data_IF_161684645680
#
_entry.id   IF_161684645680
#
_cell.length_a   1.000
_cell.length_b   1.000
_cell.length_c   1.000
_cell.angle_alpha   90.00
_cell.angle_beta   90.00
_cell.angle_gamma   90.00
#
_symmetry.space_group_name_H-M   'P 1'
#
loop_
_entity.id
_entity.type
_entity.pdbx_description
1 polymer ?
#
# COMPACT_ATOMS: atom_id res chain seq x y z
N UNK A 1 17.44 3.79 18.19
CA UNK A 1 16.57 3.27 16.61
C UNK A 1 18.06 3.51 16.20
N UNK A 2 18.64 2.75 15.28
CA UNK A 2 19.59 2.56 14.37
C UNK A 2 18.73 2.98 12.65
N UNK A 3 19.37 3.22 11.88
CA UNK A 3 19.04 3.88 10.80
C UNK A 3 19.26 2.33 10.05
N UNK A 4 18.07 1.56 9.53
CA UNK A 4 18.47 0.51 8.52
C UNK A 4 17.87 0.51 7.07
N UNK A 5 18.09 2.14 6.70
CA UNK A 5 18.46 2.68 5.13
C UNK A 5 19.58 2.98 4.91
N UNK A 6 19.94 1.96 4.03
CA UNK A 6 21.37 2.64 3.54
C UNK A 6 21.20 3.30 2.15
N UNK A 7 21.64 4.07 1.69
CA UNK A 7 21.70 4.54 0.06
C UNK A 7 22.83 3.93 -0.72
N UNK A 8 22.61 3.31 -1.77
CA UNK A 8 23.73 2.51 -2.76
C UNK A 8 23.45 3.69 -3.56
N UNK A 9 25.10 4.04 -3.69
CA UNK A 9 25.46 5.36 -4.65
C UNK A 9 26.01 4.35 -5.88
N UNK A 10 25.73 4.55 -6.97
CA UNK A 10 26.23 3.71 -7.98
C UNK A 10 26.83 4.78 -9.48
N UNK A 11 27.68 4.21 -10.26
CA UNK A 11 27.96 4.87 -11.46
C UNK A 11 28.61 3.76 -11.98
N UNK A 12 28.12 3.75 -13.30
CA UNK A 12 29.41 2.96 -14.73
C UNK A 12 29.75 4.07 -16.16
N UNK A 13 30.57 3.11 -16.63
CA UNK A 13 31.55 3.75 -17.37
C UNK A 13 31.11 2.71 -18.48
N UNK A 14 31.09 3.24 -20.17
CA UNK A 14 30.99 2.60 -21.11
C UNK A 14 32.39 1.23 -21.40
N UNK A 15 33.34 2.00 -21.49
CA UNK A 15 34.82 1.38 -21.21
C UNK A 15 35.36 1.20 -19.51
N UNK A 16 36.16 -0.44 -19.57
CA UNK A 16 36.63 -0.10 -18.45
C UNK A 16 37.70 0.76 -18.36
N UNK A 17 37.90 1.29 -17.02
CA UNK A 17 39.04 2.68 -16.89
C UNK A 17 40.46 1.43 -17.04
N UNK A 18 41.08 2.23 -18.04
CA UNK A 18 42.91 2.43 -18.15
C UNK A 18 43.73 2.31 -17.17
N UNK A 19 43.08 3.38 -16.34
CA UNK A 19 44.21 4.03 -15.21
C UNK A 19 43.16 3.98 -13.83
N UNK A 20 43.90 4.29 -12.77
CA UNK A 20 43.21 4.30 -10.89
C UNK A 20 42.25 5.38 -10.94
N UNK A 21 41.78 6.09 -12.23
CA UNK A 21 41.03 7.29 -12.27
C UNK A 21 39.60 6.92 -13.26
N UNK A 22 38.85 6.70 -13.01
CA UNK A 22 37.37 6.60 -13.80
C UNK A 22 36.88 7.39 -14.14
N UNK A 23 36.50 7.37 -15.58
CA UNK A 23 36.33 8.90 -16.35
C UNK A 23 34.43 8.99 -16.29
N UNK A 24 34.39 10.58 -16.25
CA UNK A 24 33.32 11.01 -16.17
C UNK A 24 32.15 10.36 -16.41
N UNK A 25 31.25 9.69 -16.00
CA UNK A 25 30.11 8.58 -15.84
C UNK A 25 28.99 9.47 -16.78
N UNK A 26 28.93 10.89 -16.64
CA UNK A 26 27.41 11.27 -17.46
C UNK A 26 26.28 11.68 -15.99
N UNK A 27 25.34 12.23 -16.40
CA UNK A 27 23.97 11.94 -15.49
C UNK A 27 23.16 10.85 -15.63
N UNK A 28 22.96 10.16 -16.75
CA UNK A 28 22.26 9.25 -16.51
C UNK A 28 22.91 7.74 -16.67
N UNK A 29 24.04 7.68 -16.28
CA UNK A 29 24.85 6.14 -15.49
C UNK A 29 25.66 6.51 -14.26
N UNK A 30 24.63 7.43 -13.23
CA UNK A 30 24.60 7.24 -11.82
C UNK A 30 23.41 7.48 -11.18
N UNK A 31 23.72 7.21 -10.05
CA UNK A 31 22.27 6.95 -8.82
C UNK A 31 22.44 6.99 -7.64
N UNK A 32 21.59 7.01 -6.58
CA UNK A 32 21.26 6.58 -5.58
C UNK A 32 19.86 5.91 -5.59
N UNK A 33 20.54 4.46 -4.25
CA UNK A 33 19.28 3.25 -4.65
C UNK A 33 18.84 3.35 -3.07
N UNK A 34 17.95 3.74 -2.43
CA UNK A 34 17.45 3.08 -1.09
C UNK A 34 17.44 1.96 -1.03
N UNK A 35 18.20 1.13 -0.04
CA UNK A 35 18.27 -0.41 0.03
C UNK A 35 18.13 -0.66 1.59
N UNK A 36 17.27 -1.60 2.19
CA UNK A 36 17.66 -2.28 3.41
C UNK A 36 18.16 -3.36 3.29
N UNK A 37 20.23 -3.30 3.77
CA UNK A 37 20.94 -4.78 3.72
C UNK A 37 20.49 -5.62 4.54
N UNK A 38 20.00 -5.77 5.76
CA UNK A 38 19.37 -6.33 6.48
C UNK A 38 18.10 -6.71 7.05
N UNK A 39 17.36 -6.73 5.69
CA UNK A 39 15.88 -7.18 5.62
C UNK A 39 15.69 -8.15 5.75
N UNK A 40 15.27 -9.13 6.91
CA UNK A 40 14.82 -10.16 7.21
C UNK A 40 14.47 -11.13 6.48
N UNK A 41 14.92 -12.21 5.62
CA UNK A 41 13.92 -12.83 4.67
C UNK A 41 13.05 -13.66 5.40
N UNK A 42 11.69 -12.97 5.34
CA UNK A 42 10.65 -13.90 5.70
C UNK A 42 10.17 -14.80 4.76
N UNK A 43 10.34 -15.88 5.38
CA UNK A 43 9.70 -17.16 4.24
C UNK A 43 7.99 -16.74 3.96
N UNK A 44 7.93 -17.47 2.37
CA UNK A 44 6.77 -17.43 1.67
C UNK A 44 5.73 -18.13 2.88
N UNK A 45 4.29 -16.89 2.81
CA UNK A 45 2.91 -17.18 3.30
C UNK A 45 2.62 -18.59 2.73
N UNK A 46 2.67 -19.89 3.77
CA UNK A 46 2.72 -21.25 3.25
C UNK A 46 1.08 -21.41 2.99
N UNK A 47 0.81 -21.91 1.33
CA UNK A 47 -0.07 -21.97 0.72
C UNK A 47 -0.99 -23.62 1.50
N UNK A 48 -2.03 -22.65 1.98
CA UNK A 48 -2.84 -22.93 2.89
C UNK A 48 -4.19 -23.22 2.46
N UNK A 49 -5.31 -24.87 2.29
CA UNK A 49 -6.28 -24.54 1.48
C UNK A 49 -7.52 -23.73 1.93
N UNK A 50 -7.30 -23.37 3.03
CA UNK A 50 -8.28 -22.49 3.65
C UNK A 50 -7.94 -21.17 3.88
N UNK A 51 -7.38 -20.48 2.77
CA UNK A 51 -7.37 -18.95 2.68
C UNK A 51 -7.87 -18.42 2.26
N UNK A 52 -8.72 -17.02 2.01
CA UNK A 52 -9.99 -16.61 1.64
C UNK A 52 -8.92 -15.12 1.45
N UNK A 53 -9.07 -14.90 0.02
CA UNK A 53 -8.55 -13.44 -0.25
C UNK A 53 -10.24 -12.81 -0.13
N UNK A 54 -9.88 -11.13 0.47
CA UNK A 54 -11.16 -9.85 0.64
C UNK A 54 -10.37 -9.08 -0.45
N UNK A 55 -10.79 -8.90 -1.58
CA UNK A 55 -10.59 -7.62 -2.67
C UNK A 55 -10.59 -6.40 -1.82
N UNK A 56 -10.46 -5.17 -1.77
CA UNK A 56 -10.87 -4.26 -1.26
C UNK A 56 -10.06 -3.02 -2.65
N UNK A 57 -10.90 -2.86 -3.14
CA UNK A 57 -10.77 -2.09 -5.00
C UNK A 57 -11.78 -1.17 -5.06
N UNK A 58 -11.51 0.57 -5.15
CA UNK A 58 -11.99 1.71 -5.03
C UNK A 58 -11.97 2.35 -6.68
N UNK A 59 -12.47 2.33 -7.75
CA UNK A 59 -12.57 3.08 -8.60
C UNK A 59 -12.75 4.50 -8.98
N UNK A 60 -11.84 5.71 -8.16
CA UNK A 60 -12.28 7.26 -8.22
C UNK A 60 -11.68 8.18 -9.40
N UNK A 61 -12.14 9.10 -9.91
CA UNK A 61 -10.91 10.20 -10.23
C UNK A 61 -10.25 11.14 -9.19
N UNK A 62 -9.13 11.57 -9.10
CA UNK A 62 -8.18 11.84 -8.24
C UNK A 62 -8.35 13.36 -8.08
N UNK A 63 -9.30 13.57 -7.24
CA UNK A 63 -9.03 15.36 -7.64
C UNK A 63 -8.22 16.15 -8.32
N UNK A 64 -8.19 17.01 -8.98
CA UNK A 64 -7.04 17.90 -9.26
C UNK A 64 -6.63 19.36 -8.51
N UNK A 65 -6.17 18.42 -7.49
CA UNK A 65 -5.67 19.49 -6.21
C UNK A 65 -4.34 18.75 -6.12
N UNK A 66 -3.51 19.95 -5.09
CA UNK A 66 -1.72 19.27 -4.79
C UNK A 66 -1.98 17.68 -4.05
N UNK A 67 -3.32 17.50 -3.42
CA UNK A 67 -2.80 16.58 -2.17
C UNK A 67 -4.57 16.48 -1.61
N UNK A 68 -4.40 14.79 -1.90
CA UNK A 68 -6.13 14.53 -1.45
C UNK A 68 -5.82 13.51 -0.80
N UNK A 69 -6.42 13.75 0.68
CA UNK A 69 -6.83 12.23 1.26
C UNK A 69 -7.98 11.83 0.76
N UNK A 70 -8.37 10.65 0.43
CA UNK A 70 -10.07 9.90 0.24
C UNK A 70 -10.48 8.77 1.13
N UNK A 71 -11.39 8.66 1.33
CA UNK A 71 -11.68 7.96 2.22
C UNK A 71 -12.96 7.58 1.93
N UNK A 72 -12.99 5.68 2.01
CA UNK A 72 -14.54 5.41 1.65
C UNK A 72 -14.47 4.04 2.45
N UNK A 73 -15.74 3.35 2.94
CA UNK A 73 -16.11 2.57 3.85
C UNK A 73 -16.45 1.23 2.91
N UNK A 74 -16.17 0.28 3.38
CA UNK A 74 -16.42 -1.10 2.67
C UNK A 74 -16.85 -2.35 3.81
N UNK A 75 -18.08 -3.06 3.20
CA UNK A 75 -18.61 -4.06 4.24
C UNK A 75 -17.31 -5.38 4.30
N UNK A 76 -16.61 -5.80 5.43
CA UNK A 76 -16.05 -6.99 5.72
C UNK A 76 -17.14 -8.34 4.89
N UNK A 77 -16.36 -9.45 4.16
CA UNK A 77 -17.40 -10.52 4.23
C UNK A 77 -17.81 -11.06 5.44
N UNK A 78 -19.14 -11.49 5.30
CA UNK A 78 -19.58 -11.94 6.66
C UNK A 78 -19.06 -13.58 7.09
N UNK A 79 -18.60 -13.39 8.70
CA UNK A 79 -17.63 -14.45 9.08
C UNK A 79 -18.33 -15.01 9.95
N UNK A 80 -18.61 -16.06 10.20
CA UNK A 80 -19.40 -17.05 11.27
C UNK A 80 -18.66 -17.11 12.55
N UNK A 81 -17.27 -17.33 12.27
CA UNK A 81 -15.99 -17.33 13.26
C UNK A 81 -15.12 -16.36 13.35
N UNK A 82 -14.58 -16.01 14.62
CA UNK A 82 -13.03 -15.38 14.70
C UNK A 82 -12.32 -15.82 13.42
N UNK A 83 -11.41 -15.08 12.36
CA UNK A 83 -9.98 -14.99 11.48
C UNK A 83 -9.48 -14.58 11.88
N UNK A 84 -8.11 -14.62 11.52
CA UNK A 84 -6.79 -14.00 11.49
C UNK A 84 -6.80 -13.52 10.09
N UNK A 85 -6.58 -12.33 9.88
CA UNK A 85 -5.45 -11.58 8.61
C UNK A 85 -4.26 -12.41 8.80
N UNK A 86 -3.96 -13.09 7.76
CA UNK A 86 -2.08 -13.50 7.96
C UNK A 86 -1.43 -13.14 6.87
N UNK A 87 -2.11 -11.87 6.22
CA UNK A 87 -1.13 -11.22 4.83
C UNK A 87 -2.34 -10.44 4.33
N UNK A 88 -1.50 -9.63 3.13
CA UNK A 88 -2.09 -8.97 2.37
C UNK A 88 -1.38 -8.95 1.31
N UNK A 89 -1.56 -9.80 0.17
CA UNK A 89 -0.95 -10.15 -0.98
C UNK A 89 -0.38 -9.49 -1.95
N UNK A 90 0.40 -9.54 -2.54
CA UNK A 90 1.16 -8.77 -3.93
C UNK A 90 0.92 -9.75 -4.93
N UNK A 91 0.22 -8.81 -6.20
CA UNK A 91 0.14 -9.74 -7.24
C UNK A 91 0.60 -8.63 -8.49
N UNK A 92 1.22 -9.06 -8.76
CA UNK A 92 1.99 -8.37 -10.50
C UNK A 92 1.97 -10.04 -11.15
N UNK A 93 2.01 -9.36 -12.82
CA UNK A 93 1.54 -10.42 -13.07
C UNK A 93 2.59 -11.49 -13.66
N UNK A 94 2.44 -13.21 -13.57
CA UNK A 94 3.30 -13.87 -14.15
C UNK A 94 4.10 -15.29 -13.45
N UNK A 95 3.72 -16.19 -13.30
CA UNK A 95 4.20 -17.48 -12.94
C UNK A 95 5.34 -17.31 -12.17
N UNK A 96 5.03 -17.57 -10.76
CA UNK A 96 6.88 -18.39 -9.87
C UNK A 96 6.89 -17.40 -8.49
N UNK A 97 6.61 -17.72 -7.22
CA UNK A 97 6.80 -17.34 -6.11
C UNK A 97 7.31 -16.07 -5.90
N UNK A 98 7.61 -14.97 -5.60
CA UNK A 98 8.02 -14.27 -4.73
C UNK A 98 7.23 -13.72 -4.03
N UNK A 99 7.04 -13.43 -2.49
CA UNK A 99 6.66 -12.46 -1.50
C UNK A 99 7.70 -11.99 -1.46
N UNK A 100 7.81 -10.54 -1.87
CA UNK A 100 8.15 -9.07 -1.42
C UNK A 100 7.61 -8.10 -1.82
N UNK A 101 6.82 -6.84 -1.05
CA UNK A 101 6.53 -5.21 -1.51
C UNK A 101 4.91 -5.59 -1.25
N UNK A 102 4.91 -5.41 -0.51
CA UNK A 102 2.92 -4.63 -0.24
C UNK A 102 2.73 -3.82 -1.20
N UNK A 103 1.89 -4.31 -2.36
CA UNK A 103 1.66 -3.30 -3.16
C UNK A 103 0.04 -3.55 -2.99
N UNK A 104 -0.93 -2.09 -2.32
CA UNK A 104 -1.95 -2.38 -2.49
C UNK A 104 -2.21 -2.35 -4.29
N UNK A 105 -3.10 -3.03 -5.00
CA UNK A 105 -3.57 -3.03 -6.14
C UNK A 105 -3.70 -1.36 -6.58
N UNK A 106 -2.32 -0.77 -7.19
CA UNK A 106 -2.08 0.35 -7.61
C UNK A 106 -2.57 0.10 -9.12
N UNK A 107 -3.57 0.68 -9.67
CA UNK A 107 -3.71 0.06 -11.15
C UNK A 107 -2.55 0.85 -11.95
N UNK A 108 -2.20 0.29 -13.18
CA UNK A 108 -1.29 0.68 -14.06
C UNK A 108 -1.23 1.82 -14.25
N UNK A 109 0.24 2.89 -14.24
CA UNK A 109 -0.37 4.24 -14.67
C UNK A 109 -0.62 5.06 -13.64
N UNK A 110 -1.30 4.73 -12.39
CA UNK A 110 -1.36 5.19 -11.28
C UNK A 110 -0.56 5.15 -10.04
N UNK A 111 0.79 4.95 -10.23
CA UNK A 111 1.74 4.86 -9.62
C UNK A 111 2.47 6.15 -8.95
N UNK A 112 2.40 7.16 -9.82
CA UNK A 112 3.23 8.31 -9.43
C UNK A 112 2.27 9.32 -8.89
N UNK A 113 0.83 8.64 -8.23
CA UNK A 113 -0.37 9.26 -7.50
C UNK A 113 -0.66 9.09 -6.43
N UNK A 114 -0.38 8.07 -5.95
CA UNK A 114 -0.38 6.97 -4.85
C UNK A 114 0.52 6.98 -3.93
N UNK A 115 0.99 7.42 -3.12
CA UNK A 115 2.19 7.81 -2.00
C UNK A 115 1.79 6.49 -0.84
N UNK A 116 0.46 6.80 -0.29
CA UNK A 116 0.36 5.97 0.58
C UNK A 116 -1.33 5.23 0.97
N UNK A 117 -1.68 4.40 1.56
CA UNK A 117 -2.63 3.88 1.29
C UNK A 117 -2.91 3.32 3.41
N UNK A 118 -4.27 3.26 3.74
CA UNK A 118 -4.14 3.05 5.22
C UNK A 118 -5.35 2.02 5.16
N UNK A 119 -5.78 0.94 5.90
CA UNK A 119 -6.94 -0.03 6.09
C UNK A 119 -7.15 0.31 7.39
N UNK A 120 -8.49 0.76 7.66
CA UNK A 120 -8.68 0.79 9.31
C UNK A 120 -9.76 -0.04 9.44
N UNK A 121 -9.86 -0.17 11.08
CA UNK A 121 -11.41 -0.56 10.83
C UNK A 121 -12.14 -0.04 11.76
N UNK A 122 -13.62 -0.29 11.87
CA UNK A 122 -14.64 0.89 12.49
C UNK A 122 -15.43 0.02 13.69
N UNK A 123 -15.35 1.08 14.42
CA UNK A 123 -16.25 0.75 15.84
C UNK A 123 -17.68 1.29 15.20
N UNK A 124 -18.28 0.18 15.23
CA UNK A 124 -20.05 1.00 15.53
C UNK A 124 -20.94 0.06 16.70
N UNK A 125 -21.62 0.62 17.27
CA UNK A 125 -22.32 0.48 19.08
C UNK A 125 -22.72 -0.62 17.80
N UNK A 126 -23.57 -1.83 18.68
CA UNK A 126 -24.69 -3.18 18.43
C UNK A 126 -25.71 -2.05 18.35
N UNK A 127 -26.79 -2.48 17.09
CA UNK A 127 -27.51 -2.32 16.37
C UNK A 127 -27.72 -0.73 15.27
N UNK A 128 -26.30 -0.47 15.54
CA UNK A 128 -25.98 0.73 14.61
C UNK A 128 -25.62 0.52 13.13
N UNK A 129 -25.43 -1.06 12.92
CA UNK A 129 -24.71 -1.06 11.67
C UNK A 129 -25.64 -1.27 10.83
N UNK A 130 -26.78 -0.73 10.28
CA UNK A 130 -27.70 0.10 9.33
C UNK A 130 -27.13 1.78 8.77
N UNK A 131 -26.48 2.13 10.10
CA UNK A 131 -25.77 3.99 9.88
C UNK A 131 -24.39 3.64 8.89
N UNK A 132 -23.75 2.34 8.83
CA UNK A 132 -22.40 2.32 8.21
C UNK A 132 -22.79 1.81 6.78
N UNK A 133 -24.12 0.62 6.60
CA UNK A 133 -24.75 0.73 5.62
C UNK A 133 -25.19 1.63 4.19
N UNK A 134 -25.95 2.62 5.16
CA UNK A 134 -26.33 3.64 4.44
C UNK A 134 -25.53 4.77 3.67
N UNK A 135 -24.16 5.09 4.78
CA UNK A 135 -23.36 5.55 4.30
C UNK A 135 -22.61 5.09 3.52
N UNK A 136 -22.63 3.63 3.20
CA UNK A 136 -22.29 3.29 2.07
C UNK A 136 -23.02 3.24 0.79
N UNK A 137 -24.07 3.73 0.57
CA UNK A 137 -24.98 4.17 -0.48
C UNK A 137 -25.29 5.89 -0.84
N UNK A 138 -24.79 5.99 0.39
CA UNK A 138 -24.73 8.08 0.12
C UNK A 138 -22.96 7.76 -0.25
N UNK A 139 -22.40 7.36 -0.09
CA UNK A 139 -20.66 7.62 -0.59
C UNK A 139 -20.68 6.31 -1.06
N UNK A 140 -21.31 5.83 -2.74
CA UNK A 140 -20.28 4.30 -3.02
C UNK A 140 -19.04 4.87 -3.43
N UNK A 141 -18.67 5.52 -3.49
CA UNK A 141 -16.85 5.70 -4.11
C UNK A 141 -15.99 6.14 -3.10
N UNK A 142 -17.24 6.67 -1.98
CA UNK A 142 -16.29 7.45 -0.44
C UNK A 142 -16.66 9.24 -1.02
N UNK A 143 -15.64 9.76 -0.44
CA UNK A 143 -15.35 10.95 -0.50
C UNK A 143 -13.94 11.62 0.26
N UNK A 144 -13.56 13.30 -0.18
CA UNK A 144 -12.72 13.64 0.71
C UNK A 144 -12.91 13.03 2.13
N UNK A 145 -11.59 12.77 2.51
CA UNK A 145 -11.70 12.39 3.87
C UNK A 145 -12.39 13.17 5.36
N UNK A 146 -11.95 15.18 4.89
CA UNK A 146 -12.10 15.89 5.38
C UNK A 146 -13.22 16.88 5.21
N UNK A 147 -14.17 15.75 3.89
CA UNK A 147 -15.46 16.03 4.10
C UNK A 147 -16.36 16.32 5.59
N UNK A 148 -17.22 17.62 6.18
CA UNK A 148 -17.91 17.78 7.13
C UNK A 148 -18.89 16.71 7.32
N UNK A 149 -19.82 16.31 6.17
CA UNK A 149 -20.50 15.24 6.44
C UNK A 149 -20.40 13.91 6.45
N UNK A 150 -19.21 13.88 5.57
CA UNK A 150 -18.49 12.00 5.85
C UNK A 150 -17.94 12.15 7.16
N UNK A 151 -17.32 13.04 7.59
CA UNK A 151 -16.02 12.76 8.58
C UNK A 151 -16.63 12.21 9.99
N UNK A 152 -18.24 12.21 9.97
CA UNK A 152 -18.75 11.55 11.41
C UNK A 152 -18.78 9.99 11.65
N UNK A 153 -18.65 9.68 10.22
CA UNK A 153 -18.40 8.11 9.78
C UNK A 153 -16.94 7.91 9.65
N UNK A 154 -16.15 8.83 9.46
CA UNK A 154 -14.77 8.31 8.73
C UNK A 154 -14.07 8.33 10.61
N UNK A 155 -14.66 9.00 11.41
CA UNK A 155 -13.80 9.51 12.66
C UNK A 155 -13.98 8.23 13.04
N UNK A 156 -15.03 7.03 12.99
CA UNK A 156 -15.28 6.05 13.90
C UNK A 156 -14.24 4.82 13.54
N UNK A 157 -13.67 5.13 12.61
CA UNK A 157 -12.63 3.90 12.25
C UNK A 157 -10.89 4.20 12.44
N UNK A 158 -10.84 3.74 13.41
CA UNK A 158 -9.56 4.34 14.48
C UNK A 158 -8.21 3.14 14.36
N UNK A 159 -8.70 2.03 14.17
CA UNK A 159 -7.90 0.51 14.37
C UNK A 159 -7.08 0.27 13.06
N UNK A 160 -5.61 0.57 13.21
CA UNK A 160 -5.22 0.30 11.94
C UNK A 160 -5.40 -0.89 11.92
N UNK A 161 -5.55 -1.93 10.50
CA UNK A 161 -5.49 -3.26 10.29
C UNK A 161 -4.27 -3.59 9.70
N UNK A 162 -4.16 -2.36 8.20
CA UNK A 162 -2.72 -2.21 7.41
C UNK A 162 -2.35 -0.81 7.35
N UNK A 163 -1.12 -0.75 6.81
CA UNK A 163 -0.80 0.47 6.16
C UNK A 163 0.46 0.52 5.10
N UNK A 164 0.51 0.86 4.06
CA UNK A 164 1.38 1.19 2.93
C UNK A 164 1.86 2.56 2.95
N UNK A 165 2.71 2.22 2.63
CA UNK A 165 3.44 3.91 1.93
C UNK A 165 4.49 3.80 0.55
N UNK A 166 4.66 4.38 -0.18
CA UNK A 166 6.03 4.15 -1.12
C UNK A 166 7.31 3.77 -0.34
N UNK A 167 8.06 3.04 -0.67
CA UNK A 167 9.23 2.37 -0.21
C UNK A 167 8.86 1.80 0.98
N UNK A 168 7.86 1.57 1.30
CA UNK A 168 7.72 0.77 2.68
C UNK A 168 7.68 -0.81 2.47
N UNK A 169 8.52 -1.24 2.93
CA UNK A 169 8.56 -2.79 3.65
C UNK A 169 7.61 -3.69 3.56
#
# INVERSE_FOLDING_TARGET
>A
SQSDTWSLIYAYGETDPDEEDPFYHGRDRRGVHAINLLDPQIGDIPDEPDLKEWGILNDIIIPPIHTSYWCSVFKAPQIDTKQHIIGVPNFGTGNIHVVHKYLPWVTKGNEEYVHHFTLLTCTVNEGEESVLEQFMQDYPKGSNCFDPAAYIIYSKCRSILSAWAVGGV
#
